data_IF_273098761354
#
_entry.id   IF_273098761354
#
_cell.length_a   1.000
_cell.length_b   1.000
_cell.length_c   1.000
_cell.angle_alpha   90.00
_cell.angle_beta   90.00
_cell.angle_gamma   90.00
#
_symmetry.space_group_name_H-M   'P 1'
#
loop_
_entity.id
_entity.type
_entity.pdbx_description
1 polymer ?
#
# COMPACT_ATOMS: atom_id res chain seq x y z
N UNK A 1 18.18 -7.87 -11.35
CA UNK A 1 18.07 -7.09 -10.98
C UNK A 1 16.44 -7.51 -9.89
N UNK A 2 16.33 -7.30 -9.01
CA UNK A 2 15.20 -7.32 -8.16
C UNK A 2 13.64 -6.83 -8.63
N UNK A 3 14.36 -5.65 -9.22
CA UNK A 3 13.15 -4.64 -9.95
C UNK A 3 12.45 -5.50 -10.76
N UNK A 4 13.72 -6.22 -12.33
CA UNK A 4 13.49 -7.11 -12.95
C UNK A 4 12.51 -8.65 -12.86
N UNK A 5 12.88 -9.03 -11.64
CA UNK A 5 12.42 -10.09 -11.53
C UNK A 5 10.65 -10.07 -11.07
N UNK A 6 10.46 -9.02 -9.99
CA UNK A 6 9.21 -8.69 -9.79
C UNK A 6 8.46 -8.02 -10.81
N UNK A 7 8.76 -7.17 -11.87
CA UNK A 7 8.13 -6.89 -13.15
C UNK A 7 7.64 -8.33 -13.63
N UNK A 8 8.92 -9.05 -13.93
CA UNK A 8 8.35 -10.27 -14.71
C UNK A 8 7.00 -11.02 -14.17
N UNK A 9 7.27 -10.88 -13.04
CA UNK A 9 6.24 -11.60 -12.03
C UNK A 9 4.68 -11.03 -11.96
N UNK A 10 4.73 -10.13 -12.59
CA UNK A 10 3.57 -9.11 -12.89
C UNK A 10 2.89 -9.34 -13.96
N UNK A 11 3.47 -9.50 -14.92
CA UNK A 11 3.92 -9.76 -16.08
C UNK A 11 3.31 -11.05 -16.87
N UNK A 12 3.47 -12.24 -15.88
CA UNK A 12 3.42 -13.43 -15.52
C UNK A 12 1.99 -13.87 -14.77
N UNK A 13 1.42 -12.94 -14.18
CA UNK A 13 0.44 -13.18 -13.18
C UNK A 13 -0.33 -11.65 -12.69
N UNK A 14 -0.81 -10.98 -13.53
CA UNK A 14 -1.14 -9.43 -13.40
C UNK A 14 -2.32 -9.85 -12.94
N UNK A 15 -3.39 -10.42 -12.49
CA UNK A 15 -3.97 -10.53 -11.94
C UNK A 15 -3.90 -11.20 -10.45
N UNK A 16 -2.89 -11.22 -9.71
CA UNK A 16 -2.40 -11.23 -8.34
C UNK A 16 -2.33 -9.68 -7.81
N UNK A 17 -2.38 -9.62 -6.52
CA UNK A 17 -2.06 -8.40 -6.45
C UNK A 17 -0.33 -8.59 -5.43
N UNK A 18 -0.02 -10.06 -5.33
CA UNK A 18 1.64 -9.71 -4.27
C UNK A 18 2.57 -9.62 -4.98
N UNK A 19 2.55 -9.95 -6.32
CA UNK A 19 3.77 -9.04 -7.09
C UNK A 19 3.94 -7.83 -6.78
N UNK A 20 2.63 -7.42 -7.58
CA UNK A 20 2.84 -5.63 -7.41
C UNK A 20 2.93 -5.02 -5.93
N UNK A 21 2.17 -5.60 -5.08
CA UNK A 21 2.64 -5.59 -2.98
C UNK A 21 4.49 -5.68 -3.26
N UNK A 22 4.89 -6.91 -3.65
CA UNK A 22 6.34 -6.96 -3.41
C UNK A 22 6.93 -6.07 -4.02
N UNK A 23 6.86 -5.31 -5.49
CA UNK A 23 7.54 -4.11 -5.98
C UNK A 23 7.57 -3.33 -4.99
N UNK A 24 6.18 -2.69 -4.81
CA UNK A 24 5.63 -1.59 -3.71
C UNK A 24 6.84 -1.54 -3.08
N UNK A 25 6.73 -2.39 -1.60
CA UNK A 25 7.84 -2.84 -0.81
C UNK A 25 8.98 -2.67 -1.02
N UNK A 26 9.95 -2.77 -2.18
CA UNK A 26 10.99 -2.79 -2.80
C UNK A 26 11.39 -1.43 -2.70
N UNK A 27 10.41 -0.37 -3.13
CA UNK A 27 10.52 0.76 -3.57
C UNK A 27 10.39 1.44 -2.59
N UNK A 28 9.51 1.08 -1.54
CA UNK A 28 9.38 1.99 0.03
C UNK A 28 10.55 1.82 0.73
N UNK A 29 11.38 0.46 0.53
CA UNK A 29 12.82 0.61 0.68
C UNK A 29 13.73 1.46 0.42
N UNK A 30 13.25 1.44 -0.65
CA UNK A 30 14.16 2.97 -1.60
C UNK A 30 14.31 4.50 -1.77
N UNK A 31 12.71 4.20 -1.15
CA UNK A 31 12.13 5.58 -1.22
C UNK A 31 11.73 6.16 -2.18
N UNK A 32 11.28 5.31 -2.95
CA UNK A 32 10.87 5.81 -4.68
C UNK A 32 9.32 6.01 -4.26
N UNK A 33 9.02 7.13 -3.69
CA UNK A 33 7.40 7.10 -3.18
C UNK A 33 6.33 6.96 -4.38
N UNK A 34 6.49 7.92 -5.53
CA UNK A 34 5.97 7.87 -6.96
C UNK A 34 5.57 6.47 -7.39
N UNK A 35 6.68 5.75 -7.09
CA UNK A 35 6.52 4.15 -7.49
C UNK A 35 5.79 3.33 -6.81
N UNK A 36 5.86 3.34 -5.55
CA UNK A 36 4.83 3.01 -4.51
C UNK A 36 3.25 3.23 -4.51
N UNK A 37 3.26 4.43 -4.68
CA UNK A 37 1.69 5.05 -5.18
C UNK A 37 1.09 4.23 -6.65
N UNK A 38 1.73 4.29 -7.16
CA UNK A 38 1.50 3.45 -8.59
C UNK A 38 1.31 2.19 -8.59
N UNK A 39 2.65 1.49 -7.88
CA UNK A 39 2.16 -0.12 -7.75
C UNK A 39 1.20 -0.47 -6.72
N UNK A 40 0.92 0.28 -5.90
CA UNK A 40 0.58 -0.18 -4.57
C UNK A 40 -1.56 0.21 -5.25
N UNK A 41 -1.83 1.39 -6.15
CA UNK A 41 -2.88 1.44 -7.20
C UNK A 41 -2.68 0.46 -7.95
N UNK A 42 -2.04 -0.18 -8.15
CA UNK A 42 -2.60 -1.45 -9.60
C UNK A 42 -2.87 -2.47 -8.61
N UNK A 43 -2.50 -2.90 -7.02
CA UNK A 43 -2.55 -3.86 -6.37
C UNK A 43 -3.96 -3.27 -6.29
N UNK A 44 -4.31 -2.52 -5.44
CA UNK A 44 -5.55 -2.16 -5.01
C UNK A 44 -6.74 -2.49 -6.23
N UNK A 45 -6.53 -1.77 -7.22
CA UNK A 45 -7.17 -2.03 -8.32
C UNK A 45 -7.33 -3.82 -8.75
N UNK A 46 -7.06 -4.75 -8.44
CA UNK A 46 -7.32 -6.01 -8.01
C UNK A 46 -8.33 -6.40 -6.66
N UNK A 47 -9.44 -6.65 -7.21
CA UNK A 47 -10.66 -6.91 -6.40
C UNK A 47 -11.33 -8.41 -5.93
N UNK A 48 -11.14 -8.92 -7.06
CA UNK A 48 -11.07 -10.43 -7.63
C UNK A 48 -9.97 -11.00 -6.62
N UNK A 49 -10.56 -11.50 -5.59
CA UNK A 49 -8.94 -12.43 -4.67
C UNK A 49 -9.07 -14.04 -4.99
N UNK A 50 -8.08 -14.83 -5.28
CA UNK A 50 -8.20 -16.16 -5.83
C UNK A 50 -8.43 -16.87 -4.37
N UNK A 51 -9.19 -18.25 -4.91
CA UNK A 51 -9.69 -19.10 -4.03
C UNK A 51 -9.29 -20.20 -3.74
N UNK A 52 -8.32 -20.22 -4.87
CA UNK A 52 -7.75 -21.56 -4.83
C UNK A 52 -6.41 -22.17 -3.83
N UNK A 53 -5.83 -21.20 -2.91
CA UNK A 53 -4.85 -21.54 -2.76
C UNK A 53 -4.17 -20.06 -2.12
N UNK A 54 -3.04 -19.66 -1.77
CA UNK A 54 -2.50 -19.05 -1.14
C UNK A 54 -2.33 -17.66 -1.31
N UNK A 55 -2.98 -17.25 -0.93
CA UNK A 55 -3.09 -15.56 -1.07
C UNK A 55 -2.25 -15.06 0.69
N UNK A 56 -1.27 -13.92 -0.05
CA UNK A 56 -0.98 -13.17 1.54
C UNK A 56 -1.50 -11.97 1.69
N UNK A 57 -1.94 -12.48 3.03
CA UNK A 57 -3.09 -11.34 3.68
C UNK A 57 -2.75 -10.53 3.45
N UNK A 58 -1.63 -9.79 3.35
CA UNK A 58 -1.24 -8.32 4.14
C UNK A 58 -1.21 -7.84 2.84
N UNK A 59 -1.33 -8.40 1.29
CA UNK A 59 -2.08 -7.69 -0.01
C UNK A 59 -3.38 -7.17 0.33
N UNK A 60 -3.97 -7.96 1.21
CA UNK A 60 -5.46 -8.09 0.88
C UNK A 60 -5.80 -7.26 2.30
N UNK A 61 -4.95 -7.02 3.10
CA UNK A 61 -5.27 -6.00 4.12
C UNK A 61 -4.92 -4.94 4.13
N UNK A 62 -4.78 -4.19 5.02
CA UNK A 62 -4.28 -2.68 5.47
C UNK A 62 -2.85 -2.57 4.78
N UNK A 63 -1.97 -3.21 4.65
CA UNK A 63 -0.90 -2.68 4.22
C UNK A 63 -0.42 -2.12 2.69
N UNK A 64 -1.30 -2.25 1.44
CA UNK A 64 -1.55 -1.24 0.58
C UNK A 64 -1.95 -0.10 0.92
N UNK A 65 -3.06 0.42 1.97
CA UNK A 65 -3.32 1.54 2.32
C UNK A 65 -1.86 2.44 3.05
N UNK A 66 -1.10 1.46 4.21
CA UNK A 66 -0.70 1.65 5.54
C UNK A 66 0.85 2.60 4.02
N UNK A 67 1.09 2.20 3.40
CA UNK A 67 1.86 2.19 2.09
C UNK A 67 1.49 3.31 1.38
N UNK A 68 0.95 3.65 1.12
CA UNK A 68 0.19 4.84 0.69
C UNK A 68 0.28 5.92 1.21
N UNK A 69 -0.48 5.86 2.72
CA UNK A 69 -0.47 6.98 3.29
C UNK A 69 1.06 7.56 3.61
N UNK A 70 2.18 6.72 3.61
CA UNK A 70 3.27 6.60 4.04
C UNK A 70 3.80 7.56 2.94
N UNK A 71 3.62 7.19 1.60
CA UNK A 71 4.30 7.55 0.32
C UNK A 71 3.54 9.67 0.33
N UNK A 72 2.23 9.29 0.31
CA UNK A 72 1.84 10.50 0.53
C UNK A 72 2.28 11.39 1.35
N UNK A 73 2.48 11.28 2.34
CA UNK A 73 3.12 11.98 3.42
C UNK A 73 4.35 12.65 3.11
N UNK A 74 5.36 11.42 2.47
CA UNK A 74 6.94 11.67 2.34
C UNK A 74 6.72 12.88 0.58
N UNK A 75 5.64 12.98 -0.03
CA UNK A 75 5.57 13.45 -1.29
C UNK A 75 4.62 14.95 -0.52
N UNK A 76 4.50 14.87 0.47
CA UNK A 76 3.54 16.57 1.02
C UNK A 76 2.14 16.37 0.60
N UNK A 77 1.25 15.85 0.53
CA UNK A 77 0.19 15.37 0.30
C UNK A 77 -0.01 14.32 1.72
N UNK A 78 -0.59 15.43 2.96
CA UNK A 78 -0.97 14.94 3.91
C UNK A 78 -2.12 14.46 3.84
N UNK A 79 -3.18 15.32 3.20
CA UNK A 79 -5.01 15.29 2.94
C UNK A 79 -4.64 13.92 2.40
N UNK A 80 -4.64 13.41 1.77
CA UNK A 80 -4.44 12.05 0.73
C UNK A 80 -3.56 10.46 1.78
N UNK A 81 -2.90 11.52 2.38
CA UNK A 81 -2.36 10.22 3.45
C UNK A 81 -3.17 9.95 4.46
N UNK A 82 -4.08 10.75 4.95
CA UNK A 82 -4.79 10.42 6.17
C UNK A 82 -6.18 9.75 5.26
N UNK A 83 -6.28 9.97 4.54
CA UNK A 83 -7.61 9.07 3.66
C UNK A 83 -7.09 8.09 3.64
N UNK A 84 -5.99 7.38 2.82
CA UNK A 84 -5.08 6.32 2.78
C UNK A 84 -5.32 5.58 4.54
N UNK A 85 -4.81 6.33 5.68
CA UNK A 85 -4.84 5.91 7.04
C UNK A 85 -5.90 5.44 7.90
N UNK A 86 -7.13 6.14 6.61
CA UNK A 86 -8.45 6.09 7.42
C UNK A 86 -8.86 4.66 7.18
N UNK A 87 -8.41 4.26 5.55
CA UNK A 87 -8.78 2.66 5.14
C UNK A 87 -8.31 1.85 5.93
N UNK A 88 -6.94 1.81 5.98
CA UNK A 88 -5.89 1.22 6.81
C UNK A 88 -6.75 0.98 8.34
N UNK A 89 -7.19 1.68 8.85
CA UNK A 89 -7.87 1.79 10.12
C UNK A 89 -8.74 0.65 10.16
N UNK A 90 -9.74 0.93 9.49
CA UNK A 90 -11.11 0.16 8.63
C UNK A 90 -10.61 -1.19 8.55
N UNK A 91 -9.96 -1.54 8.01
CA UNK A 91 -9.37 -2.66 7.88
C UNK A 91 -8.72 -3.42 9.20
N UNK A 92 -7.83 -2.52 9.87
CA UNK A 92 -7.07 -3.32 11.18
C UNK A 92 -7.45 -1.96 11.94
N UNK A 93 -8.77 -2.32 12.81
CA UNK A 93 -9.30 -1.27 13.73
C UNK A 93 -8.68 -1.11 15.09
N UNK A 94 -7.84 -2.86 15.51
CA UNK A 94 -7.03 -2.27 16.21
C UNK A 94 -5.53 -1.77 17.03
N UNK A 95 -5.27 -1.96 15.06
CA UNK A 95 -3.81 -1.11 15.08
C UNK A 95 -3.47 0.02 15.35
N UNK A 96 -2.47 -0.14 16.72
CA UNK A 96 -2.32 1.22 17.56
C UNK A 96 -1.38 2.18 16.54
N UNK A 97 -0.77 1.76 15.97
CA UNK A 97 0.57 2.72 15.23
C UNK A 97 -0.46 3.67 14.07
N UNK A 98 -1.28 2.98 13.17
CA UNK A 98 -2.14 3.15 11.72
C UNK A 98 -3.09 4.48 12.91
N UNK A 99 -3.68 4.35 14.29
CA UNK A 99 -4.73 5.14 14.93
C UNK A 99 -3.52 6.30 14.70
N UNK A 100 -2.55 6.43 15.52
CA UNK A 100 -1.45 7.22 16.11
C UNK A 100 -1.22 8.21 14.62
N UNK A 101 -1.10 7.41 13.51
CA UNK A 101 0.02 7.66 12.26
C UNK A 101 -1.04 8.88 11.94
N UNK A 102 -2.72 8.35 12.01
CA UNK A 102 -3.85 8.65 11.56
C UNK A 102 -3.99 10.08 12.26
N UNK A 103 -4.01 10.49 13.41
CA UNK A 103 -3.95 11.24 14.38
C UNK A 103 -3.00 12.33 14.24
N UNK A 104 -2.15 12.31 13.69
CA UNK A 104 -0.57 12.94 13.64
C UNK A 104 -0.69 13.76 11.96
N UNK A 105 -1.34 12.56 11.06
CA UNK A 105 -1.44 13.49 9.35
C UNK A 105 -2.55 13.82 9.67
N UNK A 106 -3.83 13.75 10.53
CA UNK A 106 -5.17 14.86 10.72
C UNK A 106 -4.35 15.97 10.88
N UNK A 107 -3.70 16.24 11.91
CA UNK A 107 -3.17 17.63 12.64
C UNK A 107 -2.35 18.41 11.31
N UNK A 108 -1.62 17.65 10.69
CA UNK A 108 -0.63 17.80 9.60
C UNK A 108 -1.28 18.52 8.27
N UNK A 109 -2.72 18.09 7.97
CA UNK A 109 -3.54 18.12 7.14
C UNK A 109 -4.83 19.46 7.41
N UNK A 110 -4.53 20.06 8.56
CA UNK A 110 -5.61 21.27 9.53
C UNK A 110 -6.85 20.71 9.31
N UNK A 111 -6.87 19.45 9.84
CA UNK A 111 -8.06 18.63 10.15
C UNK A 111 -8.44 18.63 11.62
#
# INVERSE_FOLDING_TARGET
>A
MARDWYLRAITEAPHLREPYMDLALMLYRQEEWEGVLYFTACALAITARPRSYICEAEAWGSLPHDLRAMAFYYTGDCRSAAAEAEKALELEPGNQRVRENLEILRGMAGE
#
